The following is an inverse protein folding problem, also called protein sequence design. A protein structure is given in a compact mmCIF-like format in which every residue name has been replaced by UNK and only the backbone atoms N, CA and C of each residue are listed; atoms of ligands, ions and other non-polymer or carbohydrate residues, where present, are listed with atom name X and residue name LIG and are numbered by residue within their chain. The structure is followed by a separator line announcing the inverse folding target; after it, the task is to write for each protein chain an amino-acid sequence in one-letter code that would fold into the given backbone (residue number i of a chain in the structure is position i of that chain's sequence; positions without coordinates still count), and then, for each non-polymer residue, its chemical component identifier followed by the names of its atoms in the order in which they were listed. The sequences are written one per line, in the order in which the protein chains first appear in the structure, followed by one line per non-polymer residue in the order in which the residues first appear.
data_IF_729920118546
#
_entry.id   IF_729920118546
#
_cell.length_a   1.000
_cell.length_b   1.000
_cell.length_c   1.000
_cell.angle_alpha   90.00
_cell.angle_beta   90.00
_cell.angle_gamma   90.00
#
_symmetry.space_group_name_H-M   'P 1'
#
loop_
_entity.id
_entity.type
_entity.pdbx_description
1 polymer ?
#
# COMPACT_ATOMS: atom_id res chain seq x y z
N UNK A 1 -25.45 7.40 0.35
CA UNK A 1 -24.51 8.17 -0.79
C UNK A 1 -23.41 7.26 -0.34
N UNK A 2 -22.69 5.90 -1.37
CA UNK A 2 -21.72 5.38 -1.03
C UNK A 2 -20.67 5.97 -1.67
N UNK A 3 -19.52 6.53 -0.86
CA UNK A 3 -18.86 7.16 -1.37
C UNK A 3 -18.03 7.17 -2.46
N UNK A 4 -17.93 8.05 -3.27
CA UNK A 4 -16.98 8.17 -4.54
C UNK A 4 -15.74 7.10 -4.46
N UNK A 5 -14.98 7.31 -2.85
CA UNK A 5 -14.25 7.03 -2.37
C UNK A 5 -14.25 4.76 -2.59
N UNK A 6 -15.04 4.49 -2.41
CA UNK A 6 -15.34 3.16 -2.42
C UNK A 6 -15.76 2.77 -4.13
N UNK A 7 -16.34 3.63 -5.15
CA UNK A 7 -16.32 2.78 -6.79
C UNK A 7 -14.94 2.96 -6.66
N UNK A 8 -14.02 4.48 -6.80
CA UNK A 8 -12.72 4.61 -7.50
C UNK A 8 -11.68 3.27 -6.65
N UNK A 9 -11.78 3.00 -5.26
CA UNK A 9 -11.68 1.93 -4.35
C UNK A 9 -11.27 0.57 -5.05
N UNK A 10 -12.83 -0.22 -5.35
CA UNK A 10 -12.77 -1.19 -6.30
C UNK A 10 -12.27 -1.43 -7.71
N UNK A 11 -12.55 -0.11 -8.58
CA UNK A 11 -12.01 -0.16 -9.51
C UNK A 11 -10.05 0.06 -9.58
N UNK A 12 -9.49 0.56 -8.98
CA UNK A 12 -8.22 0.30 -8.90
C UNK A 12 -7.61 -1.15 -8.46
N UNK A 13 -7.75 -1.48 -7.17
CA UNK A 13 -7.70 -3.18 -6.83
C UNK A 13 -7.55 -3.50 -7.97
N UNK A 14 -8.86 -4.10 -8.57
CA UNK A 14 -8.90 -4.94 -9.58
C UNK A 14 -8.42 -4.33 -10.63
N UNK A 15 -7.46 -3.28 -10.80
CA UNK A 15 -6.73 -2.87 -11.97
C UNK A 15 -5.36 -2.78 -11.38
N UNK A 16 -5.08 -3.18 -10.68
CA UNK A 16 -3.39 -3.88 -9.99
C UNK A 16 -3.94 -5.01 -10.16
N UNK A 17 -4.39 -6.02 -9.83
CA UNK A 17 -5.37 -7.56 -10.27
C UNK A 17 -5.25 -7.80 -11.71
N UNK A 18 -5.89 -7.22 -12.36
CA UNK A 18 -5.88 -7.03 -14.10
C UNK A 18 -4.53 -6.58 -14.71
N UNK A 19 -3.50 -6.11 -13.99
CA UNK A 19 -1.88 -5.21 -14.44
C UNK A 19 -1.26 -7.01 -14.55
N UNK A 20 -1.87 -7.27 -13.31
CA UNK A 20 -0.41 -8.33 -13.02
C UNK A 20 -0.86 -9.96 -13.94
N UNK A 21 -2.02 -9.64 -15.20
CA UNK A 21 -2.65 -10.66 -15.96
C UNK A 21 -1.69 -10.34 -17.14
N UNK A 22 -0.36 -10.90 -17.18
CA UNK A 22 0.53 -11.43 -18.41
C UNK A 22 -0.61 -12.22 -18.80
N UNK A 23 -0.92 -12.44 -20.06
CA UNK A 23 -1.87 -13.14 -20.86
C UNK A 23 -0.75 -14.33 -21.48
N UNK A 24 -1.14 -15.41 -20.21
CA UNK A 24 -0.02 -16.87 -20.49
C UNK A 24 -1.17 -17.69 -21.80
N UNK A 25 -1.26 -17.01 -22.81
CA UNK A 25 -1.57 -17.90 -24.12
C UNK A 25 0.02 -18.56 -24.22
N UNK A 26 -0.09 -19.86 -23.81
CA UNK A 26 0.74 -21.22 -24.24
C UNK A 26 2.46 -20.88 -23.20
N UNK A 27 2.44 -22.16 -22.65
CA UNK A 27 3.24 -23.37 -22.89
C UNK A 27 3.08 -24.16 -21.72
N UNK A 28 3.11 -25.41 -21.96
CA UNK A 28 3.45 -26.77 -21.48
C UNK A 28 3.49 -26.75 -20.28
N UNK A 29 2.91 -28.37 -20.43
CA UNK A 29 2.86 -29.59 -19.14
C UNK A 29 4.43 -29.74 -18.84
N UNK A 30 4.35 -29.37 -17.57
CA UNK A 30 5.34 -30.26 -16.59
C UNK A 30 5.36 -30.74 -15.97
N UNK A 31 5.27 -32.00 -15.29
CA UNK A 31 5.29 -32.92 -14.27
C UNK A 31 6.12 -32.14 -12.98
N UNK A 32 5.30 -32.26 -12.28
CA UNK A 32 5.75 -31.91 -10.79
C UNK A 32 6.23 -32.56 -9.80
N UNK A 33 7.55 -32.80 -10.01
CA UNK A 33 8.61 -33.07 -9.13
C UNK A 33 8.61 -32.76 -7.58
N UNK A 34 8.83 -33.91 -6.68
CA UNK A 34 8.34 -33.38 -4.92
C UNK A 34 9.16 -32.22 -4.70
N UNK A 35 10.15 -31.73 -5.13
CA UNK A 35 11.49 -30.73 -4.62
C UNK A 35 10.74 -29.42 -5.42
N UNK A 36 9.44 -29.88 -6.50
CA UNK A 36 9.35 -28.19 -7.04
C UNK A 36 7.97 -27.83 -6.47
N UNK A 37 7.40 -28.74 -5.25
CA UNK A 37 6.50 -28.31 -4.55
C UNK A 37 6.17 -27.27 -3.75
N UNK A 38 7.34 -27.49 -2.90
CA UNK A 38 8.06 -27.14 -1.64
C UNK A 38 8.53 -25.51 -2.46
N UNK A 39 9.11 -25.59 -3.22
CA UNK A 39 9.64 -23.74 -3.79
C UNK A 39 8.60 -23.46 -4.66
N UNK A 40 7.22 -23.82 -4.87
CA UNK A 40 5.90 -23.22 -5.36
C UNK A 40 5.41 -22.74 -4.05
N UNK A 41 4.96 -23.43 -2.49
CA UNK A 41 4.85 -23.02 -1.47
C UNK A 41 5.47 -21.73 -1.27
N UNK A 42 6.93 -21.90 -1.10
CA UNK A 42 7.53 -20.91 -0.76
C UNK A 42 7.30 -19.49 -1.38
N UNK A 43 7.36 -19.61 -2.65
CA UNK A 43 6.80 -18.61 -4.12
C UNK A 43 5.36 -17.90 -3.25
N UNK A 44 4.44 -18.51 -3.18
CA UNK A 44 3.12 -18.20 -3.11
C UNK A 44 3.17 -17.19 -1.09
N UNK A 45 3.84 -17.78 -0.56
CA UNK A 45 4.23 -17.02 0.67
C UNK A 45 5.02 -15.61 0.28
N UNK A 46 5.69 -15.66 -0.37
CA UNK A 46 6.25 -14.59 -0.64
C UNK A 46 5.23 -13.58 -1.38
N UNK A 47 4.99 -14.26 -2.38
CA UNK A 47 3.92 -13.08 -3.10
C UNK A 47 3.02 -12.66 -1.99
N UNK A 48 1.95 -13.26 -1.34
CA UNK A 48 1.15 -12.93 -0.38
C UNK A 48 2.23 -12.13 0.46
N UNK A 49 3.06 -12.28 1.11
CA UNK A 49 3.78 -11.37 1.72
C UNK A 49 4.09 -9.85 1.34
N UNK A 50 4.07 -9.90 -0.16
CA UNK A 50 4.60 -8.64 -1.16
C UNK A 50 3.58 -8.29 -1.13
N UNK A 51 2.18 -8.54 -1.50
CA UNK A 51 0.94 -7.76 -1.88
C UNK A 51 0.49 -7.54 -0.72
N UNK A 52 0.49 -8.01 0.80
CA UNK A 52 0.46 -7.00 2.08
C UNK A 52 1.13 -5.74 2.19
N UNK A 53 2.73 -5.83 2.19
CA UNK A 53 3.89 -4.60 2.11
C UNK A 53 2.74 -3.74 0.85
N UNK A 54 2.83 -3.87 -0.19
CA UNK A 54 2.37 -3.13 -1.55
C UNK A 54 0.71 -2.60 -0.67
N UNK A 55 -0.33 -3.15 -0.54
CA UNK A 55 -1.54 -2.57 -0.19
C UNK A 55 -1.05 -1.49 1.51
N UNK A 56 -0.39 -2.34 2.34
CA UNK A 56 0.16 -1.12 3.28
C UNK A 56 0.65 -0.36 3.27
N UNK A 57 1.74 -0.30 2.45
CA UNK A 57 2.18 1.28 1.44
C UNK A 57 1.24 1.96 0.61
N UNK A 58 0.51 1.32 0.02
CA UNK A 58 -0.72 2.23 -0.64
C UNK A 58 -1.53 3.05 0.37
N UNK A 59 -1.87 2.53 1.49
CA UNK A 59 -2.61 2.71 2.35
C UNK A 59 -1.66 4.06 2.93
N UNK A 60 -0.56 4.17 3.31
CA UNK A 60 0.19 4.80 3.86
C UNK A 60 -0.29 5.92 2.66
N UNK A 61 0.58 6.56 2.02
CA UNK A 61 0.25 7.25 0.90
C UNK A 61 -0.95 8.05 0.90
N UNK A 62 -2.33 7.25 0.63
CA UNK A 62 -3.20 7.56 0.39
C UNK A 62 -3.53 8.46 2.07
N UNK A 63 -3.78 7.87 3.05
CA UNK A 63 -4.09 8.55 4.36
C UNK A 63 -3.13 9.83 4.42
N UNK A 64 -1.67 9.64 4.08
CA UNK A 64 -1.29 10.97 4.25
C UNK A 64 -2.03 12.36 3.22
N UNK A 65 -1.81 11.63 2.07
CA UNK A 65 -2.08 12.63 0.92
C UNK A 65 -3.54 13.14 1.65
N UNK A 66 -4.50 12.31 2.38
CA UNK A 66 -5.57 12.93 2.75
C UNK A 66 -5.76 13.79 3.29
N UNK A 67 -4.48 13.78 4.26
CA UNK A 67 -4.41 14.99 5.65
C UNK A 67 -3.64 16.27 5.04
N UNK A 68 -2.74 16.03 4.05
CA UNK A 68 -2.78 16.97 3.18
C UNK A 68 -3.59 17.75 2.64
N UNK A 69 -4.69 17.37 1.98
CA UNK A 69 -5.78 17.71 1.28
C UNK A 69 -6.78 19.04 2.27
N UNK A 70 -6.61 18.26 3.09
CA UNK A 70 -7.77 19.22 4.52
C UNK A 70 -6.48 19.55 5.19
N UNK A 71 -5.28 19.99 5.13
CA UNK A 71 -4.61 20.90 5.93
C UNK A 71 -4.45 20.20 6.97
N UNK A 72 -4.65 19.22 7.36
CA UNK A 72 -4.81 18.49 9.03
C UNK A 72 -3.37 17.78 9.40
N UNK A 73 -2.95 17.87 10.16
CA UNK A 73 -1.69 17.14 10.77
C UNK A 73 -1.73 16.44 11.89
N UNK A 74 -1.29 14.88 11.03
CA UNK A 74 -1.70 13.75 12.12
C UNK A 74 -1.15 14.25 13.81
N UNK A 75 -1.59 13.14 14.61
CA UNK A 75 -0.35 13.57 16.17
C UNK A 75 0.59 13.52 15.83
N UNK A 76 1.22 12.31 15.24
CA UNK A 76 2.45 11.75 15.43
C UNK A 76 3.21 12.76 14.78
N UNK A 77 2.66 13.49 13.80
CA UNK A 77 3.91 14.94 12.71
C UNK A 77 3.28 16.06 13.50
N UNK A 78 3.03 16.31 14.56
CA UNK A 78 2.77 17.75 14.93
C UNK A 78 3.94 17.86 15.54
N UNK A 79 4.61 19.47 15.11
CA UNK A 79 5.45 20.24 15.79
C UNK A 79 5.01 21.21 16.49
N UNK A 80 5.22 21.07 18.03
CA UNK A 80 4.37 22.25 18.93
C UNK A 80 5.82 22.91 19.64
N UNK A 81 6.75 23.15 19.24
CA UNK A 81 8.04 23.74 19.99
C UNK A 81 7.03 24.98 20.02
N UNK A 82 7.58 25.36 21.48
CA UNK A 82 6.62 26.98 21.29
C UNK A 82 8.50 28.00 21.37
N UNK A 83 8.36 28.98 20.66
CA UNK A 83 9.86 29.90 20.79
C UNK A 83 10.33 29.84 21.99
N UNK A 84 11.17 29.93 22.07
CA UNK A 84 12.22 30.30 23.64
C UNK A 84 11.90 32.16 23.18
N UNK A 85 11.14 32.57 23.83
CA UNK A 85 11.18 34.24 23.37
C UNK A 85 10.54 34.78 24.80
N UNK A 86 11.03 35.76 25.47
CA UNK A 86 10.69 36.55 26.26
C UNK A 86 9.44 37.24 25.94
N UNK A 87 8.34 37.06 26.82
CA UNK A 87 6.75 37.99 26.03
C UNK A 87 7.04 37.70 24.65
N UNK A 88 6.56 37.14 23.62
CA UNK A 88 5.91 36.44 22.48
C UNK A 88 4.46 37.48 22.08
N UNK A 89 4.31 38.41 21.33
CA UNK A 89 3.53 38.92 20.70
C UNK A 89 2.43 37.94 20.74
N UNK A 90 1.19 38.00 19.96
CA UNK A 90 0.42 36.88 19.58
C UNK A 90 0.56 37.20 17.87
N UNK A 91 1.09 37.83 17.29
CA UNK A 91 1.36 37.53 16.13
C UNK A 91 2.58 36.99 15.68
N UNK A 92 3.70 36.91 15.96
CA UNK A 92 4.85 36.10 16.34
C UNK A 92 4.52 34.37 16.80
N UNK A 93 3.56 34.33 17.37
CA UNK A 93 3.10 33.02 17.97
C UNK A 93 2.32 32.44 16.73
N UNK A 94 1.30 33.30 16.33
CA UNK A 94 0.45 32.66 14.68
C UNK A 94 1.52 32.56 13.48
N UNK A 95 2.65 33.73 13.38
CA UNK A 95 3.25 32.87 12.26
C UNK A 95 4.20 31.73 12.57
N UNK A 96 4.85 31.50 13.76
CA UNK A 96 5.26 30.94 14.36
C UNK A 96 4.23 28.93 13.93
N UNK A 97 3.00 29.20 14.53
CA UNK A 97 2.52 27.90 14.51
C UNK A 97 1.99 27.76 13.18
N UNK A 98 1.83 28.58 12.07
CA UNK A 98 1.69 28.54 10.73
C UNK A 98 3.52 27.98 9.61
N UNK A 99 4.19 28.73 10.20
CA UNK A 99 5.39 27.96 9.96
C UNK A 99 5.70 26.66 10.82
N UNK A 100 5.12 25.72 11.33
CA UNK A 100 5.63 24.80 12.14
C UNK A 100 4.37 23.83 11.29
N UNK A 101 2.95 24.14 11.44
CA UNK A 101 2.39 23.66 10.78
C UNK A 101 2.73 23.13 9.11
N UNK A 102 3.24 24.27 8.36
CA UNK A 102 3.56 24.20 7.15
C UNK A 102 4.90 22.95 7.31
N UNK A 103 5.94 23.13 7.95
CA UNK A 103 7.11 21.96 8.07
C UNK A 103 6.41 20.63 8.23
N UNK A 104 5.69 20.57 9.38
CA UNK A 104 4.55 19.01 9.48
C UNK A 104 4.13 18.30 8.11
N UNK A 105 3.32 19.69 6.90
CA UNK A 105 3.02 19.09 5.73
C UNK A 105 4.33 19.00 4.55
N UNK A 106 5.42 19.62 5.11
CA UNK A 106 6.37 19.28 3.93
C UNK A 106 6.80 17.89 4.33
N UNK A 107 6.91 18.02 5.82
CA UNK A 107 7.22 16.79 6.11
C UNK A 107 6.97 15.20 5.90
N UNK A 108 5.09 15.50 5.62
CA UNK A 108 4.43 14.26 4.69
C UNK A 108 4.27 14.42 3.31
N UNK A 109 4.91 15.48 2.73
CA UNK A 109 5.06 14.98 1.46
C UNK A 109 6.38 14.42 0.97
N UNK A 110 7.30 14.72 1.96
CA UNK A 110 8.50 13.68 1.96
C UNK A 110 8.57 12.48 2.24
N UNK A 111 7.45 12.13 3.14
CA UNK A 111 7.08 10.34 3.50
C UNK A 111 6.45 9.76 2.31
N UNK A 112 5.83 10.51 1.74
CA UNK A 112 4.89 10.09 0.33
C UNK A 112 5.93 9.85 -0.51
N UNK A 113 6.73 10.50 -0.94
CA UNK A 113 7.94 10.31 -1.79
C UNK A 113 8.61 9.26 -1.46
N UNK A 114 9.35 9.06 -0.31
CA UNK A 114 9.93 7.68 0.38
C UNK A 114 9.18 6.76 -0.44
N UNK A 115 7.65 6.31 0.07
CA UNK A 115 6.66 5.49 0.26
C UNK A 115 6.26 4.84 -1.50
N UNK A 116 6.39 5.98 -2.15
CA UNK A 116 6.36 5.81 -3.82
C UNK A 116 7.14 5.14 -4.11
N UNK A 117 8.50 5.82 -3.87
CA UNK A 117 9.85 4.95 -4.03
C UNK A 117 9.99 3.34 -4.12
N UNK A 118 9.64 3.54 -2.60
CA UNK A 118 9.36 1.96 -2.14
C UNK A 118 8.42 0.74 -2.45
N UNK A 119 7.66 1.05 -2.78
CA UNK A 119 6.33 0.85 -2.94
C UNK A 119 6.40 0.46 -4.74
N UNK A 120 7.10 1.48 -5.71
CA UNK A 120 7.97 1.17 -6.84
C UNK A 120 8.77 -0.27 -6.39
N UNK A 121 9.75 -0.65 -5.90
CA UNK A 121 10.57 -2.08 -5.84
C UNK A 121 9.31 -3.04 -5.18
N UNK A 122 8.90 -2.58 -4.61
CA UNK A 122 7.46 -3.81 -3.71
C UNK A 122 6.96 -4.56 -5.21
N UNK A 123 6.54 -3.73 -6.28
CA UNK A 123 5.87 -4.03 -7.60
C UNK A 123 6.86 -4.63 -8.72
N UNK A 124 7.99 -4.38 -8.36
CA UNK A 124 9.06 -5.01 -9.54
C UNK A 124 9.46 -6.60 -8.65
N UNK A 125 9.45 -6.59 -7.72
CA UNK A 125 9.49 -7.90 -6.83
C UNK A 125 8.51 -8.66 -7.59
N UNK A 126 6.70 -8.27 -6.94
CA UNK A 126 5.76 -8.75 -7.39
C UNK A 126 6.22 -9.20 -8.71
N UNK A 127 6.03 -8.30 -9.33
CA UNK A 127 6.07 -8.93 -11.30
C UNK A 127 7.17 -10.15 -11.60
N UNK A 128 8.67 -9.79 -10.51
CA UNK A 128 9.54 -11.18 -10.71
C UNK A 128 9.15 -12.57 -10.32
N UNK A 129 8.11 -12.17 -8.98
CA UNK A 129 7.81 -13.84 -8.42
C UNK A 129 6.60 -13.93 -8.88
N UNK A 130 5.75 -13.19 -9.62
CA UNK A 130 4.49 -13.77 -10.77
C UNK A 130 4.88 -14.58 -11.55
N UNK A 131 6.29 -14.04 -12.34
CA UNK A 131 6.59 -14.32 -13.54
C UNK A 131 6.91 -15.93 -13.27
N UNK A 132 7.80 -16.07 -12.52
CA UNK A 132 8.64 -17.86 -11.32
C UNK A 132 7.24 -18.61 -10.93
N UNK A 133 5.82 -17.87 -10.52
CA UNK A 133 5.40 -18.75 -9.86
C UNK A 133 4.09 -19.16 -10.96
N UNK A 134 4.17 -18.29 -12.63
CA UNK A 134 3.74 -18.87 -13.77
C UNK A 134 4.19 -19.50 -14.31
N UNK A 135 5.55 -19.76 -14.42
CA UNK A 135 6.18 -21.04 -14.87
C UNK A 135 6.20 -22.02 -14.16
N UNK A 136 5.99 -22.20 -13.12
CA UNK A 136 5.83 -23.71 -12.65
C UNK A 136 4.63 -24.04 -12.18
N UNK A 137 3.34 -23.52 -12.41
CA UNK A 137 2.24 -23.63 -12.06
C UNK A 137 1.13 -23.97 -13.53
N UNK A 138 0.51 -24.86 -13.36
CA UNK A 138 -0.65 -25.11 -14.58
C UNK A 138 -2.02 -24.34 -13.92
N UNK A 139 -2.46 -23.74 -14.94
CA UNK A 139 -3.79 -22.80 -15.13
C UNK A 139 -4.84 -23.03 -14.01
N UNK A 140 -5.46 -24.09 -14.16
CA UNK A 140 -6.30 -24.32 -13.06
C UNK A 140 -5.68 -23.86 -11.19
N UNK A 141 -4.52 -24.90 -10.98
CA UNK A 141 -3.68 -24.39 -9.58
C UNK A 141 -3.40 -23.42 -9.56
N UNK A 142 -3.12 -22.67 -10.99
CA UNK A 142 -3.36 -20.54 -10.66
C UNK A 142 -4.15 -19.96 -10.40
N UNK A 143 -5.31 -20.83 -10.65
CA UNK A 143 -6.84 -19.44 -10.64
C UNK A 143 -7.38 -20.03 -8.94
N UNK A 144 -6.75 -21.55 -8.87
CA UNK A 144 -7.42 -21.68 -7.30
C UNK A 144 -6.43 -21.06 -6.43
N UNK A 145 -5.10 -20.68 -6.30
CA UNK A 145 -4.20 -19.93 -5.87
C UNK A 145 -4.69 -18.45 -5.80
N UNK A 146 -5.21 -17.87 -7.26
CA UNK A 146 -5.60 -16.44 -6.81
C UNK A 146 -7.09 -16.11 -5.82
N UNK A 147 -7.33 -17.18 -6.40
CA UNK A 147 -9.38 -16.95 -5.30
C UNK A 147 -8.05 -17.23 -4.14
N UNK A 148 -7.46 -17.55 -3.79
CA UNK A 148 -7.48 -17.89 -1.70
C UNK A 148 -7.00 -16.82 -1.77
N UNK A 149 -6.00 -16.41 -2.19
CA UNK A 149 -4.94 -15.24 -2.14
C UNK A 149 -5.78 -13.94 -2.45
N UNK A 150 -7.03 -13.69 -3.36
CA UNK A 150 -7.45 -12.52 -3.37
C UNK A 150 -8.59 -12.43 -1.80
N UNK A 151 -9.27 -13.47 -1.52
CA UNK A 151 -9.67 -14.08 0.17
C UNK A 151 -8.96 -13.56 1.39
N UNK A 152 -7.88 -13.56 1.41
CA UNK A 152 -7.26 -13.42 2.48
C UNK A 152 -6.40 -12.04 2.13
N UNK A 153 -6.17 -11.34 1.19
CA UNK A 153 -6.10 -9.92 1.01
C UNK A 153 -7.31 -9.12 0.97
N UNK A 154 -8.53 -9.29 0.83
CA UNK A 154 -9.68 -8.89 1.01
C UNK A 154 -10.03 -9.01 2.35
N UNK A 155 -9.51 -9.63 3.19
CA UNK A 155 -9.62 -9.47 4.92
C UNK A 155 -8.60 -8.91 5.22
N UNK A 156 -7.88 -8.45 4.88
CA UNK A 156 -6.26 -8.28 5.32
C UNK A 156 -6.65 -6.51 5.54
N UNK A 157 -7.14 -6.64 4.01
CA UNK A 157 -7.89 -4.86 3.37
C UNK A 157 -9.08 -3.55 4.75
N UNK A 158 -9.71 -5.18 4.68
CA UNK A 158 -10.82 -5.04 5.60
C UNK A 158 -10.44 -4.52 7.16
N UNK A 159 -9.23 -5.40 7.45
CA UNK A 159 -8.63 -4.92 9.07
C UNK A 159 -8.01 -3.46 9.11
N UNK A 160 -7.50 -3.00 8.28
CA UNK A 160 -6.77 -1.96 7.93
C UNK A 160 -7.88 -0.73 7.69
N UNK A 161 -8.94 -1.17 7.15
CA UNK A 161 -10.11 -0.44 6.64
C UNK A 161 -10.74 -0.12 8.66
N UNK A 162 -10.64 -1.00 9.31
CA UNK A 162 -11.26 -1.11 10.66
C UNK A 162 -10.53 -0.03 11.79
N UNK A 163 -9.15 -0.02 11.13
CA UNK A 163 -8.43 0.52 12.50
C UNK A 163 -8.32 1.87 11.80
N UNK A 164 -8.52 2.10 10.74
CA UNK A 164 -8.46 3.37 10.16
C UNK A 164 -9.66 4.52 10.14
N UNK A 165 -10.66 3.72 10.10
CA UNK A 165 -12.39 4.59 10.17
C UNK A 165 -12.25 4.72 11.37
N UNK A 166 -11.60 4.19 12.95
CA UNK A 166 -11.60 4.95 14.15
C UNK A 166 -10.71 5.52 14.81
N UNK A 167 -9.61 6.02 13.32
CA UNK A 167 -9.21 7.80 13.26
C UNK A 167 -9.73 8.52 12.58
N UNK A 168 -10.58 8.36 11.61
CA UNK A 168 -11.18 9.50 11.24
C UNK A 168 -12.85 9.74 11.20
#
# INVERSE_FOLDING_TARGET
MASSLEVRQKEKSSKLFSALMIDTKGKMDNFVNGGSELKLQLLHEKMEKLLRKEISKWWEIESLQKYIDVERVPRGLRIYTIPTYEDPDPDMLEEWAKNSKNSSLNMMKILIKYAIKDRKKILEEIEKVSTEIVSLTSEDAMEEFKKNLEKKLSSFEADIMSKKQRKF
#
